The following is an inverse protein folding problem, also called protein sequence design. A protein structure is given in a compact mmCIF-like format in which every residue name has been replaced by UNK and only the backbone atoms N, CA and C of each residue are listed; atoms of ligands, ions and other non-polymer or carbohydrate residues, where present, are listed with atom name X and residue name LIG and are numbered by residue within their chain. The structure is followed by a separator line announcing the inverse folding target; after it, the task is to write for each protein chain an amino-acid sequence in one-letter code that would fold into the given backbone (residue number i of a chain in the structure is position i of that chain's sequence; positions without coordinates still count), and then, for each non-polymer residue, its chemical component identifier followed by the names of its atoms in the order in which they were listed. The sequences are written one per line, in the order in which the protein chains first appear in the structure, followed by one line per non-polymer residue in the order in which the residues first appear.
data_IF_239345387185
#
_entry.id   IF_239345387185
#
_cell.length_a   1.000
_cell.length_b   1.000
_cell.length_c   1.000
_cell.angle_alpha   90.00
_cell.angle_beta   90.00
_cell.angle_gamma   90.00
#
_symmetry.space_group_name_H-M   'P 1'
#
loop_
_entity.id
_entity.type
_entity.pdbx_description
1 polymer ?
#
# COMPACT_ATOMS: atom_id res chain seq x y z
N UNK A 1 -7.99 8.06 22.32
CA UNK A 1 -8.41 6.82 22.66
C UNK A 1 -7.47 6.24 21.90
N UNK A 2 -6.60 5.51 22.64
CA UNK A 2 -5.51 4.24 22.05
C UNK A 2 -6.74 3.01 21.88
N UNK A 3 -6.92 2.43 21.04
CA UNK A 3 -7.31 1.32 20.45
C UNK A 3 -6.99 0.22 21.64
N UNK A 4 -7.42 -0.82 22.07
CA UNK A 4 -7.24 -2.47 22.32
C UNK A 4 -6.02 -2.84 21.57
N UNK A 5 -4.92 -3.35 22.26
CA UNK A 5 -3.83 -3.88 21.92
C UNK A 5 -4.27 -5.14 20.55
N UNK A 6 -5.21 -6.00 20.90
CA UNK A 6 -6.09 -7.10 20.00
C UNK A 6 -6.44 -6.27 18.66
N UNK A 7 -6.84 -4.83 19.22
CA UNK A 7 -7.59 -4.68 17.81
C UNK A 7 -6.45 -3.75 16.64
N UNK A 8 -5.41 -3.46 17.38
CA UNK A 8 -4.70 -2.95 16.76
C UNK A 8 -3.86 -4.11 16.10
N UNK A 9 -3.77 -5.15 16.92
CA UNK A 9 -2.93 -6.05 15.51
C UNK A 9 -3.53 -7.19 14.58
N UNK A 10 -5.32 -6.90 14.97
CA UNK A 10 -6.10 -7.44 13.74
C UNK A 10 -6.06 -6.19 12.84
N UNK A 11 -5.91 -4.63 12.71
CA UNK A 11 -5.54 -4.11 12.03
C UNK A 11 -4.17 -4.03 11.11
N UNK A 12 -3.39 -4.58 11.92
CA UNK A 12 -2.15 -4.83 11.13
C UNK A 12 -2.20 -5.39 10.44
N UNK A 13 -2.50 -6.71 10.79
CA UNK A 13 -2.51 -8.46 10.20
C UNK A 13 -3.55 -7.87 8.68
N UNK A 14 -5.04 -7.42 9.16
CA UNK A 14 -5.79 -7.10 7.69
C UNK A 14 -5.29 -6.44 6.90
N UNK A 15 -4.33 -5.49 7.12
CA UNK A 15 -3.71 -3.93 6.35
C UNK A 15 -2.55 -5.08 5.67
N UNK A 16 -2.12 -5.61 6.13
CA UNK A 16 -0.80 -6.30 5.45
C UNK A 16 -1.63 -7.51 4.58
N UNK A 17 -2.20 -8.37 4.78
CA UNK A 17 -3.20 -9.36 3.67
C UNK A 17 -3.48 -9.13 2.35
N UNK A 18 -4.00 -7.37 2.78
CA UNK A 18 -4.71 -6.54 1.71
C UNK A 18 -3.56 -5.99 0.88
N UNK A 19 -2.35 -5.53 1.34
CA UNK A 19 -1.80 -5.06 0.54
C UNK A 19 -0.98 -6.18 0.12
N UNK A 20 -0.57 -7.56 0.72
CA UNK A 20 -0.10 -8.78 -0.10
C UNK A 20 -0.57 -9.34 -1.10
N UNK A 21 -2.27 -9.36 -0.85
CA UNK A 21 -3.16 -9.73 -1.75
C UNK A 21 -3.16 -9.00 -3.16
N UNK A 22 -3.12 -7.30 -3.16
CA UNK A 22 -2.66 -6.19 -4.13
C UNK A 22 -1.43 -6.91 -5.13
N UNK A 23 -0.53 -6.98 -4.10
CA UNK A 23 0.82 -6.99 -4.94
C UNK A 23 1.09 -8.47 -5.55
N UNK A 24 0.36 -9.44 -5.13
CA UNK A 24 0.34 -11.36 -5.87
C UNK A 24 -1.07 -10.60 -7.01
N UNK A 25 -1.65 -9.96 -6.96
CA UNK A 25 -2.68 -9.57 -8.23
C UNK A 25 -1.58 -9.10 -9.38
N UNK A 26 -0.31 -8.14 -9.18
CA UNK A 26 0.02 -7.78 -10.46
C UNK A 26 1.39 -8.72 -10.63
N UNK A 27 1.65 -9.32 -9.62
CA UNK A 27 2.81 -10.99 -10.04
C UNK A 27 2.22 -11.71 -11.28
N UNK A 28 1.00 -11.89 -10.26
CA UNK A 28 0.30 -13.10 -11.19
C UNK A 28 -0.02 -12.65 -12.54
N UNK A 29 -0.27 -11.40 -13.02
CA UNK A 29 -0.63 -10.99 -14.56
C UNK A 29 0.21 -10.51 -14.97
N UNK A 30 1.80 -10.80 -15.10
CA UNK A 30 2.89 -10.18 -15.07
C UNK A 30 2.93 -8.42 -15.19
N UNK A 31 2.07 -8.07 -14.35
CA UNK A 31 1.97 -6.27 -14.90
C UNK A 31 3.14 -5.62 -13.83
N UNK A 32 2.48 -4.24 -14.51
CA UNK A 32 3.54 -3.29 -13.81
C UNK A 32 2.11 -2.28 -13.02
N UNK A 33 1.95 -2.03 -11.50
CA UNK A 33 1.43 -0.99 -11.08
C UNK A 33 1.66 0.27 -12.08
N UNK A 34 0.83 1.28 -12.46
CA UNK A 34 1.09 2.09 -13.09
C UNK A 34 1.13 3.42 -11.56
N UNK A 35 1.82 4.61 -12.04
CA UNK A 35 2.22 5.35 -11.40
C UNK A 35 1.41 6.00 -9.98
N UNK A 36 -0.42 5.62 -10.17
CA UNK A 36 -0.94 6.27 -9.43
C UNK A 36 -1.12 4.92 -8.35
N UNK A 37 -1.38 3.70 -8.42
CA UNK A 37 -1.36 2.84 -7.77
C UNK A 37 -0.03 2.56 -7.14
N UNK A 38 1.28 2.63 -8.04
CA UNK A 38 2.35 2.71 -7.34
C UNK A 38 2.88 3.60 -6.17
N UNK A 39 2.55 4.89 -5.95
CA UNK A 39 2.62 5.71 -5.46
C UNK A 39 1.68 5.26 -3.82
N UNK A 40 0.23 5.25 -4.09
CA UNK A 40 -0.30 4.89 -3.05
C UNK A 40 -0.36 3.55 -2.59
N UNK A 41 0.35 2.84 -3.31
CA UNK A 41 1.04 1.29 -2.44
C UNK A 41 2.15 1.94 -1.79
N UNK A 42 3.15 2.64 -1.75
CA UNK A 42 4.07 3.36 -1.29
C UNK A 42 3.52 4.32 0.39
N UNK A 43 2.44 4.75 0.07
CA UNK A 43 2.10 5.55 0.99
C UNK A 43 1.12 4.45 2.02
N UNK A 44 0.84 3.60 1.24
CA UNK A 44 -0.20 2.30 2.54
C UNK A 44 0.84 1.40 3.49
N UNK A 45 2.10 1.67 2.29
CA UNK A 45 3.64 0.50 3.30
C UNK A 45 4.00 1.56 4.01
N UNK A 46 4.47 2.97 4.16
CA UNK A 46 4.52 3.97 4.81
C UNK A 46 3.69 4.08 6.02
N UNK A 47 2.47 4.09 5.89
CA UNK A 47 1.46 3.94 7.46
C UNK A 47 1.40 2.77 8.36
N UNK A 48 1.37 1.57 6.89
CA UNK A 48 2.03 -0.05 7.81
C UNK A 48 3.26 0.53 8.77
N UNK A 49 4.49 0.89 8.16
CA UNK A 49 5.62 1.05 8.93
C UNK A 49 5.48 2.22 10.26
N UNK A 50 4.49 3.05 10.24
CA UNK A 50 4.09 4.16 11.07
C UNK A 50 2.69 3.79 12.22
N UNK A 51 2.48 1.97 11.96
CA UNK A 51 1.24 1.92 13.06
C UNK A 51 0.52 2.90 12.63
N UNK A 52 -0.03 3.33 11.70
CA UNK A 52 -1.45 4.14 11.00
C UNK A 52 -2.07 3.23 9.82
N UNK A 53 -3.00 1.85 10.99
CA UNK A 53 -3.42 1.06 9.76
C UNK A 53 -4.68 1.67 8.75
N UNK A 54 -5.19 2.55 9.63
CA UNK A 54 -6.67 3.43 9.16
C UNK A 54 -6.45 4.18 8.21
N UNK A 55 -5.28 5.15 8.28
CA UNK A 55 -4.64 5.61 7.12
C UNK A 55 -4.12 4.71 5.61
N UNK A 56 -3.33 3.76 6.34
CA UNK A 56 -2.89 2.82 5.32
C UNK A 56 -3.74 1.92 4.54
N UNK A 57 -5.07 1.55 4.83
CA UNK A 57 -5.99 0.87 4.38
C UNK A 57 -6.58 2.28 3.52
N UNK A 58 -6.97 3.39 3.65
CA UNK A 58 -7.48 4.69 2.80
C UNK A 58 -6.44 4.88 1.62
N UNK A 59 -5.44 4.68 1.97
CA UNK A 59 -4.57 4.41 1.00
C UNK A 59 -4.26 3.42 0.03
N UNK A 60 -4.11 2.48 0.84
CA UNK A 60 -4.47 1.27 -0.57
C UNK A 60 -6.23 1.15 -1.24
N UNK A 61 -7.30 1.28 -0.44
CA UNK A 61 -8.08 1.68 -1.40
C UNK A 61 -8.17 2.53 -2.73
N UNK A 62 -7.44 3.64 -2.15
CA UNK A 62 -6.73 4.48 -3.94
C UNK A 62 -5.91 3.61 -4.75
N UNK A 63 -5.18 3.01 -4.09
CA UNK A 63 -4.13 2.13 -5.19
C UNK A 63 -5.01 1.58 -5.96
N UNK A 64 -5.76 0.57 -5.30
CA UNK A 64 -7.01 -0.15 -5.81
C UNK A 64 -7.62 0.31 -7.10
N UNK A 65 -7.61 1.80 -6.90
CA UNK A 65 -9.29 2.31 -7.44
C UNK A 65 -8.56 2.34 -9.07
N UNK A 66 -9.90 1.69 -10.43
CA UNK A 66 -9.78 1.56 -11.40
C UNK A 66 -9.02 2.88 -12.09
N UNK A 67 -8.63 3.26 -13.49
CA UNK A 67 -7.92 4.39 -13.99
C UNK A 67 -9.29 5.23 -14.01
N UNK A 68 -10.33 4.70 -14.98
CA UNK A 68 -11.87 5.50 -14.34
C UNK A 68 -12.36 5.99 -13.55
N UNK A 69 -12.26 5.38 -12.38
CA UNK A 69 -12.55 6.39 -10.96
C UNK A 69 -12.19 6.87 -10.50
N UNK A 70 -10.57 7.33 -10.77
CA UNK A 70 -9.79 8.45 -9.59
C UNK A 70 -10.03 9.70 -10.05
N UNK A 71 -10.22 10.13 -9.02
CA UNK A 71 -10.28 11.99 -9.00
C UNK A 71 -9.35 12.60 -9.17
N UNK A 72 -9.85 13.78 -10.49
CA UNK A 72 -8.92 14.60 -10.34
C UNK A 72 -7.70 14.65 -8.90
N UNK A 73 -7.78 15.27 -8.00
CA UNK A 73 -7.70 15.58 -7.03
C UNK A 73 -6.71 15.13 -6.80
N UNK A 74 -7.06 13.07 -6.29
CA UNK A 74 -6.05 12.39 -5.74
C UNK A 74 -4.90 11.93 -7.11
N UNK A 75 -5.11 12.34 -8.85
CA UNK A 75 -4.51 12.33 -9.50
C UNK A 75 -3.55 13.30 -9.39
N UNK A 76 -3.72 14.33 -8.77
CA UNK A 76 -2.63 15.98 -8.92
C UNK A 76 -1.96 15.14 -7.72
N UNK A 77 -1.89 14.55 -6.64
CA UNK A 77 -1.16 14.61 -5.78
C UNK A 77 -0.14 13.46 -6.46
N UNK A 78 -0.14 12.63 -7.43
CA UNK A 78 0.90 11.71 -7.57
C UNK A 78 1.94 12.65 -8.49
N UNK A 79 3.18 12.34 -7.54
CA UNK A 79 4.13 12.86 -8.27
C UNK A 79 5.02 12.74 -9.10
N UNK A 80 4.87 13.84 -10.68
CA UNK A 80 5.40 13.50 -12.04
C UNK A 80 6.84 13.66 -11.72
N UNK A 81 7.43 12.50 -12.52
CA UNK A 81 9.09 12.18 -13.19
C UNK A 81 9.61 11.29 -11.83
N UNK A 82 8.76 10.97 -11.10
CA UNK A 82 9.50 9.58 -10.49
C UNK A 82 9.57 8.46 -11.29
N UNK A 83 10.99 7.36 -10.63
CA UNK A 83 10.62 6.14 -11.37
C UNK A 83 9.68 5.73 -11.08
N UNK A 84 8.68 4.45 -11.55
CA UNK A 84 7.81 3.66 -11.21
C UNK A 84 9.11 2.73 -10.44
N UNK A 85 8.60 2.03 -9.35
CA UNK A 85 8.85 0.54 -8.98
C UNK A 85 8.40 0.28 -9.44
N UNK A 86 9.23 -1.11 -9.57
CA UNK A 86 8.72 -2.46 -9.91
C UNK A 86 7.70 -2.80 -8.99
N UNK A 87 7.00 -4.05 -9.23
CA UNK A 87 5.86 -4.86 -8.59
C UNK A 87 7.03 -5.66 -7.87
N UNK A 88 8.44 -6.16 -8.71
CA UNK A 88 9.22 -6.71 -7.52
C UNK A 88 9.96 -5.63 -6.57
N UNK A 89 9.54 -4.98 -6.57
CA UNK A 89 10.37 -3.92 -5.72
C UNK A 89 9.53 -3.51 -4.94
N UNK A 90 8.15 -3.30 -5.29
CA UNK A 90 7.06 -3.16 -4.62
C UNK A 90 6.90 -4.55 -3.15
N UNK A 91 7.54 -5.97 -3.82
CA UNK A 91 7.32 -7.06 -2.86
C UNK A 91 8.35 -6.71 -2.12
N UNK A 92 9.96 -6.66 -2.49
CA UNK A 92 10.77 -6.28 -1.35
C UNK A 92 10.78 -4.97 -0.25
N UNK A 93 10.25 -3.85 -0.68
CA UNK A 93 9.48 -2.99 0.29
C UNK A 93 8.58 -3.59 1.32
N UNK A 94 7.73 -4.17 1.27
CA UNK A 94 6.60 -4.71 1.41
C UNK A 94 7.42 -5.80 2.96
N UNK A 95 7.98 -6.73 2.04
CA UNK A 95 8.97 -7.93 3.33
C UNK A 95 9.90 -7.24 3.96
N UNK A 96 10.45 -5.96 3.78
CA UNK A 96 11.12 -5.07 4.71
C UNK A 96 10.55 -4.89 6.01
N UNK A 97 9.23 -4.07 5.81
CA UNK A 97 8.00 -3.59 6.54
C UNK A 97 7.95 -4.29 7.26
N UNK A 98 7.30 -5.63 7.09
CA UNK A 98 7.09 -6.84 8.21
C UNK A 98 8.01 -7.24 8.91
N UNK A 99 9.32 -7.34 8.00
CA UNK A 99 10.64 -7.43 9.02
C UNK A 99 11.02 -6.52 10.03
N UNK A 100 10.62 -5.17 9.91
CA UNK A 100 10.97 -3.83 10.90
C UNK A 100 10.03 -4.01 11.63
N UNK A 101 8.93 -5.11 11.68
CA UNK A 101 7.54 -4.65 12.37
C UNK A 101 7.36 -6.20 13.70
N UNK A 102 8.81 -6.55 13.18
CA UNK A 102 9.18 -8.10 14.77
C UNK A 102 10.56 -7.92 15.50
N UNK A 103 10.79 -6.76 15.06
CA UNK A 103 12.05 -6.38 16.27
C UNK A 103 11.41 -5.02 17.22
#
# INVERSE_FOLDING_TARGET
MTSPPDAQEAARRHLQERIEAFIAGYEANGGEPDAFAGEYLVRALASLKAGDYATGEARLRLAETPPGLRSPEDLARVPRGYALLSTAEHRRSFERVKLGQLR
#
